data_IF_515054343675
#
_entry.id   IF_515054343675
#
_cell.length_a   1.000
_cell.length_b   1.000
_cell.length_c   1.000
_cell.angle_alpha   90.00
_cell.angle_beta   90.00
_cell.angle_gamma   90.00
#
_symmetry.space_group_name_H-M   'P 1'
#
loop_
_entity.id
_entity.type
_entity.pdbx_description
1 polymer ?
#
# COMPACT_ATOMS: atom_id res chain seq x y z
N UNK A 1 -7.13 12.51 -18.82
CA UNK A 1 -7.35 11.03 -17.30
C UNK A 1 -8.17 10.32 -18.02
N UNK A 2 -7.48 9.22 -18.27
CA UNK A 2 -8.24 8.04 -18.85
C UNK A 2 -8.56 7.17 -17.46
N UNK A 3 -9.70 6.89 -17.17
CA UNK A 3 -10.52 5.95 -16.58
C UNK A 3 -10.56 4.94 -16.91
N UNK A 4 -9.58 3.42 -16.85
CA UNK A 4 -10.09 1.84 -17.29
C UNK A 4 -10.80 1.81 -16.24
N UNK A 5 -12.18 1.58 -16.19
CA UNK A 5 -13.22 0.86 -15.64
C UNK A 5 -13.85 -0.63 -16.77
N UNK A 6 -12.92 -1.95 -15.65
CA UNK A 6 -13.39 -3.30 -16.55
C UNK A 6 -14.68 -3.88 -15.89
N UNK A 7 -16.05 -3.35 -15.83
CA UNK A 7 -17.40 -4.12 -15.58
C UNK A 7 -17.68 -5.23 -16.97
N UNK A 8 -17.21 -6.23 -16.75
CA UNK A 8 -17.67 -7.39 -17.32
C UNK A 8 -19.01 -8.36 -16.87
N UNK A 9 -20.16 -8.23 -17.29
CA UNK A 9 -21.02 -8.76 -17.56
C UNK A 9 -21.38 -8.83 -19.18
N UNK A 10 -21.29 -10.22 -19.98
CA UNK A 10 -21.67 -10.57 -21.15
C UNK A 10 -20.00 -10.30 -22.07
N UNK A 11 -19.87 -11.03 -22.98
CA UNK A 11 -18.43 -11.24 -23.72
C UNK A 11 -18.89 -10.86 -25.09
N UNK A 12 -17.81 -9.81 -25.22
CA UNK A 12 -17.66 -9.24 -26.40
C UNK A 12 -17.17 -9.87 -27.36
N UNK A 13 -17.76 -9.57 -28.64
CA UNK A 13 -17.43 -10.41 -29.96
C UNK A 13 -16.01 -9.36 -30.38
N UNK A 14 -15.19 -9.53 -30.58
CA UNK A 14 -14.07 -9.43 -31.40
C UNK A 14 -13.80 -8.04 -31.69
N UNK A 15 -13.05 -7.47 -30.01
CA UNK A 15 -11.77 -6.43 -30.39
C UNK A 15 -10.81 -6.58 -31.18
N UNK A 16 -10.55 -5.68 -32.08
CA UNK A 16 -9.70 -4.97 -32.85
C UNK A 16 -8.15 -4.66 -32.23
N UNK A 17 -7.17 -5.20 -32.71
CA UNK A 17 -5.82 -5.54 -32.53
C UNK A 17 -5.34 -3.93 -32.28
N UNK A 18 -4.64 -3.26 -31.29
CA UNK A 18 -3.93 -2.10 -30.72
C UNK A 18 -3.31 -2.30 -29.50
N UNK A 19 -2.71 -3.23 -29.31
CA UNK A 19 -1.82 -3.42 -28.18
C UNK A 19 -1.02 -5.05 -28.56
N UNK A 20 -0.56 -5.07 -29.59
CA UNK A 20 0.47 -6.44 -30.06
C UNK A 20 1.72 -6.28 -29.86
N UNK A 21 2.08 -7.24 -28.59
CA UNK A 21 3.02 -8.80 -28.34
C UNK A 21 3.58 -8.64 -26.87
N UNK A 22 3.75 -7.74 -26.40
CA UNK A 22 4.04 -7.91 -24.79
C UNK A 22 3.19 -8.68 -23.74
N UNK A 23 1.90 -7.98 -23.83
CA UNK A 23 0.74 -8.13 -22.73
C UNK A 23 0.10 -9.39 -23.13
N UNK A 24 0.25 -9.83 -24.90
CA UNK A 24 0.01 -11.34 -24.69
C UNK A 24 0.86 -12.42 -24.39
N UNK A 25 2.08 -11.98 -24.28
CA UNK A 25 2.81 -13.04 -23.70
C UNK A 25 3.31 -13.07 -22.48
N UNK A 26 3.25 -12.09 -20.96
CA UNK A 26 2.43 -12.10 -19.99
C UNK A 26 1.00 -13.03 -19.91
N UNK A 27 0.26 -12.44 -20.47
CA UNK A 27 -1.03 -13.38 -20.52
C UNK A 27 -0.78 -15.12 -21.00
N UNK A 28 0.13 -15.05 -21.98
CA UNK A 28 0.19 -16.64 -22.40
C UNK A 28 1.19 -17.10 -21.63
N UNK A 29 1.95 -16.82 -20.54
CA UNK A 29 2.51 -17.21 -19.47
C UNK A 29 1.69 -17.93 -18.32
N UNK A 30 0.52 -17.12 -18.44
CA UNK A 30 -0.37 -17.10 -17.37
C UNK A 30 -1.66 -18.16 -17.58
N UNK A 31 -1.58 -18.31 -19.10
CA UNK A 31 -2.75 -18.90 -19.38
C UNK A 31 -2.68 -20.69 -19.63
N UNK A 32 -3.80 -21.04 -18.91
CA UNK A 32 -3.06 -22.53 -18.92
C UNK A 32 -2.82 -23.10 -17.40
N UNK A 33 -2.87 -22.12 -16.52
CA UNK A 33 -1.91 -22.52 -15.36
C UNK A 33 -2.79 -22.08 -14.14
N UNK A 34 -3.54 -23.29 -13.39
CA UNK A 34 -4.07 -23.38 -11.97
C UNK A 34 -3.12 -22.15 -11.36
N UNK A 35 -2.79 -20.66 -11.45
CA UNK A 35 -2.11 -20.27 -10.29
C UNK A 35 -2.72 -19.64 -9.18
N UNK A 36 -2.56 -19.61 -7.49
CA UNK A 36 -3.14 -19.30 -7.01
C UNK A 36 -3.43 -17.53 -6.87
N UNK A 37 -4.66 -16.76 -6.20
CA UNK A 37 -5.25 -15.37 -6.57
C UNK A 37 -3.70 -14.75 -6.51
N UNK A 38 -2.97 -14.76 -4.88
CA UNK A 38 -1.80 -14.15 -5.43
C UNK A 38 -0.66 -13.84 -6.43
N UNK A 39 -0.39 -15.23 -7.14
CA UNK A 39 0.53 -14.70 -8.29
C UNK A 39 0.13 -14.45 -9.09
N UNK A 40 -1.71 -14.65 -9.95
CA UNK A 40 -1.95 -13.67 -10.77
C UNK A 40 -2.03 -11.58 -10.50
N UNK A 41 -2.11 -11.84 -8.93
CA UNK A 41 -2.55 -10.42 -8.98
C UNK A 41 -0.57 -9.79 -8.53
N UNK A 42 0.25 -10.61 -8.38
CA UNK A 42 1.55 -9.95 -8.49
C UNK A 42 1.79 -9.69 -9.59
N UNK A 43 1.49 -10.78 -11.00
CA UNK A 43 1.63 -10.63 -12.22
C UNK A 43 1.12 -9.67 -12.96
N UNK A 44 -0.10 -9.02 -12.49
CA UNK A 44 -0.95 -8.25 -12.93
C UNK A 44 -0.49 -6.46 -12.86
N UNK A 45 0.19 -6.19 -11.63
CA UNK A 45 1.17 -5.54 -11.24
C UNK A 45 2.30 -5.38 -11.62
N UNK A 46 2.81 -6.08 -11.68
CA UNK A 46 4.04 -6.17 -12.99
C UNK A 46 4.15 -6.45 -14.33
N UNK A 47 3.00 -6.65 -14.96
CA UNK A 47 2.92 -5.53 -16.42
C UNK A 47 2.34 -4.19 -16.00
N UNK A 48 1.57 -3.87 -15.23
CA UNK A 48 1.73 -2.53 -15.26
C UNK A 48 2.67 -1.31 -14.91
N UNK A 49 3.63 -1.97 -14.20
CA UNK A 49 5.30 -1.58 -14.36
C UNK A 49 6.12 -1.37 -15.66
N UNK A 50 5.71 -2.82 -15.77
CA UNK A 50 6.95 -3.06 -17.01
C UNK A 50 6.79 -2.46 -18.44
N UNK A 51 5.01 -2.66 -18.45
CA UNK A 51 4.33 -2.34 -20.08
C UNK A 51 3.87 -1.46 -20.03
N UNK A 52 3.39 -0.74 -19.24
CA UNK A 52 2.47 0.76 -19.36
C UNK A 52 3.41 1.92 -18.39
N UNK A 53 4.55 1.33 -17.87
CA UNK A 53 5.47 2.17 -17.33
C UNK A 53 4.98 2.98 -16.56
N UNK A 54 4.12 2.39 -15.81
CA UNK A 54 3.71 3.13 -14.09
C UNK A 54 4.98 2.38 -12.95
N UNK A 55 5.14 4.08 -12.40
CA UNK A 55 6.20 3.97 -11.42
C UNK A 55 5.61 3.38 -10.17
N UNK A 56 4.33 3.31 -9.76
CA UNK A 56 3.34 2.51 -8.94
C UNK A 56 2.39 1.83 -9.07
N UNK A 57 2.13 0.32 -8.98
CA UNK A 57 1.06 -0.39 -9.26
C UNK A 57 0.53 -1.05 -7.85
N UNK A 58 -0.58 -0.15 -7.29
CA UNK A 58 -1.36 -0.74 -6.12
C UNK A 58 -2.54 -1.53 -6.23
N UNK A 59 -2.63 -2.35 -5.23
CA UNK A 59 -3.82 -3.68 -5.30
C UNK A 59 -4.60 -3.27 -3.82
N UNK A 60 -6.00 -3.17 -4.35
CA UNK A 60 -6.72 -2.93 -3.08
C UNK A 60 -8.32 -3.91 -3.11
N UNK A 61 -8.00 -4.70 -2.22
CA UNK A 61 -9.02 -6.31 -2.23
C UNK A 61 -10.02 -5.39 -0.77
N UNK A 62 -11.20 -5.11 -1.09
CA UNK A 62 -12.45 -4.71 -0.30
C UNK A 62 -13.00 -6.32 -0.32
N UNK A 63 -12.73 -6.42 0.94
CA UNK A 63 -13.92 -7.96 0.73
C UNK A 63 -14.73 -8.06 1.97
N UNK A 64 -16.31 -8.35 1.82
CA UNK A 64 -17.62 -8.41 2.49
C UNK A 64 -17.47 -9.39 3.34
N UNK A 65 -16.94 -9.10 5.19
CA UNK A 65 -16.49 -10.09 5.72
C UNK A 65 -17.57 -10.73 5.93
N UNK A 66 -19.41 -10.72 6.16
CA UNK A 66 -20.58 -11.20 6.58
C UNK A 66 -20.16 -12.68 5.62
N UNK A 67 -20.21 -12.47 4.05
CA UNK A 67 -20.22 -13.51 3.11
C UNK A 67 -18.87 -13.85 2.15
N UNK A 68 -17.53 -13.59 2.73
CA UNK A 68 -16.48 -13.87 2.69
C UNK A 68 -16.56 -13.78 1.03
N UNK A 69 -16.74 -12.66 0.95
CA UNK A 69 -16.63 -12.40 -1.34
C UNK A 69 -16.05 -11.26 -1.33
N UNK A 70 -15.52 -10.87 -2.10
CA UNK A 70 -15.04 -10.03 -2.92
C UNK A 70 -16.27 -8.87 -3.27
N UNK A 71 -16.23 -7.51 -2.34
CA UNK A 71 -16.51 -6.87 -2.76
C UNK A 71 -16.25 -6.06 -4.07
N UNK A 72 -15.11 -5.53 -3.74
CA UNK A 72 -14.43 -4.62 -5.15
C UNK A 72 -13.08 -5.26 -4.75
N UNK A 73 -12.63 -5.24 -6.17
CA UNK A 73 -11.01 -5.74 -6.40
C UNK A 73 -10.25 -4.49 -7.41
N UNK A 74 -9.61 -3.35 -6.90
CA UNK A 74 -8.92 -1.86 -7.71
C UNK A 74 -7.49 -2.27 -7.78
N UNK A 75 -7.39 -2.21 -9.08
CA UNK A 75 -5.87 -2.25 -9.18
C UNK A 75 -5.76 -1.07 -9.86
N UNK A 76 -4.73 -0.16 -9.33
CA UNK A 76 -4.39 1.30 -9.82
C UNK A 76 -3.03 1.37 -9.85
N UNK A 77 -2.58 1.96 -11.44
CA UNK A 77 -1.41 2.56 -11.98
C UNK A 77 -1.06 3.84 -11.91
N UNK A 78 0.06 4.33 -11.37
CA UNK A 78 0.21 5.64 -10.86
C UNK A 78 1.84 6.04 -11.24
N UNK A 79 2.40 7.19 -11.95
CA UNK A 79 3.15 7.66 -12.33
C UNK A 79 4.28 8.81 -11.08
N UNK A 80 2.89 9.21 -10.44
CA UNK A 80 2.81 10.23 -9.36
C UNK A 80 2.77 9.46 -7.66
N UNK A 81 3.85 10.12 -6.78
CA UNK A 81 3.45 10.05 -5.28
C UNK A 81 2.03 9.99 -5.09
N UNK A 82 1.29 11.29 -5.25
CA UNK A 82 0.62 11.33 -4.74
C UNK A 82 -0.71 10.83 -5.14
N UNK A 83 -0.88 10.03 -6.40
CA UNK A 83 -1.37 9.13 -6.50
C UNK A 83 -1.94 8.04 -5.86
N UNK A 84 -0.54 7.32 -4.79
CA UNK A 84 -1.10 6.64 -4.54
C UNK A 84 -1.76 6.72 -2.80
N UNK A 85 -1.11 8.23 -2.47
CA UNK A 85 -1.96 8.58 -1.56
C UNK A 85 -3.42 8.55 -1.60
N UNK A 86 -3.74 9.20 -2.48
CA UNK A 86 -5.31 9.41 -2.99
C UNK A 86 -6.19 7.89 -3.16
N UNK A 87 -5.20 6.58 -3.84
CA UNK A 87 -5.80 6.03 -3.54
C UNK A 87 -5.75 5.06 -2.72
N UNK A 88 -4.64 5.10 -1.24
CA UNK A 88 -5.19 4.55 0.29
C UNK A 88 -5.71 4.98 0.89
N UNK A 89 -6.08 6.31 0.53
CA UNK A 89 -7.27 7.49 1.62
C UNK A 89 -8.77 6.65 0.85
N UNK A 90 -8.86 6.74 -0.31
CA UNK A 90 -10.37 6.43 -0.90
C UNK A 90 -10.34 4.46 -0.07
N UNK A 91 -9.42 3.96 -0.46
CA UNK A 91 -9.57 2.29 0.22
C UNK A 91 -10.18 2.60 1.99
N UNK A 92 -8.87 3.28 2.25
CA UNK A 92 -9.79 3.65 4.10
C UNK A 92 -10.76 3.76 4.00
N UNK A 93 -11.61 4.84 3.28
CA UNK A 93 -13.01 5.25 3.63
C UNK A 93 -14.10 4.74 2.98
N UNK A 94 -13.54 3.78 1.67
CA UNK A 94 -14.23 2.80 1.16
C UNK A 94 -14.41 1.48 2.17
N UNK A 95 -13.34 1.28 2.72
CA UNK A 95 -13.43 0.08 3.71
C UNK A 95 -14.66 0.52 4.64
N UNK A 96 -15.53 -0.88 4.59
CA UNK A 96 -17.18 -0.55 6.11
C UNK A 96 -16.22 -0.02 7.18
N UNK A 97 -17.09 0.52 7.96
CA UNK A 97 -16.92 0.94 9.47
C UNK A 97 -16.70 -0.15 10.35
N UNK A 98 -17.18 -1.37 10.14
CA UNK A 98 -16.99 -2.97 10.59
C UNK A 98 -15.69 -3.39 11.32
N UNK A 99 -14.71 -2.60 10.14
CA UNK A 99 -13.17 -3.33 11.03
C UNK A 99 -12.86 -2.18 12.23
N UNK A 100 -12.85 -0.88 11.89
CA UNK A 100 -12.46 -0.03 12.53
C UNK A 100 -12.70 0.41 14.11
N UNK A 101 -14.38 0.28 13.78
CA UNK A 101 -15.42 0.68 15.16
C UNK A 101 -15.27 -0.80 16.44
N UNK A 102 -14.06 -1.38 16.31
CA UNK A 102 -14.39 -2.14 17.43
C UNK A 102 -14.67 -1.42 18.88
N UNK A 103 -13.30 -0.82 19.61
CA UNK A 103 -13.08 0.26 20.34
C UNK A 103 -14.36 1.28 20.76
N UNK A 104 -14.98 1.78 19.55
CA UNK A 104 -16.12 2.58 19.82
C UNK A 104 -17.21 2.24 20.58
N UNK A 105 -17.15 1.20 19.68
CA UNK A 105 -18.80 0.18 20.40
C UNK A 105 -18.75 -0.01 22.25
N UNK A 106 -17.50 -0.25 22.49
CA UNK A 106 -17.23 -1.06 23.92
C UNK A 106 -17.74 0.25 24.67
N UNK A 107 -16.58 1.53 24.10
CA UNK A 107 -17.12 2.57 24.93
C UNK A 107 -18.35 3.58 25.03
N UNK A 108 -19.90 2.36 23.83
CA UNK A 108 -20.62 3.52 23.91
C UNK A 108 -22.18 2.87 25.15
N UNK A 109 -21.32 1.50 26.42
CA UNK A 109 -22.28 0.64 27.02
C UNK A 109 -22.80 -0.33 26.37
N UNK A 110 -22.67 -0.44 25.02
CA UNK A 110 -23.50 -1.56 24.35
C UNK A 110 -23.19 -2.95 24.71
N UNK A 111 -23.41 -3.27 26.43
CA UNK A 111 -23.07 -4.63 26.26
C UNK A 111 -23.61 -5.25 26.03
N UNK A 112 -23.02 -6.25 24.85
CA UNK A 112 -23.05 -7.58 24.07
C UNK A 112 -23.54 -8.52 24.88
N UNK A 113 -24.80 -8.99 25.01
CA UNK A 113 -25.48 -9.96 25.51
C UNK A 113 -24.68 -11.38 25.12
N UNK A 114 -24.01 -11.64 24.10
CA UNK A 114 -23.23 -12.72 23.87
C UNK A 114 -21.81 -12.63 24.12
N UNK A 115 -21.36 -12.66 25.29
CA UNK A 115 -19.91 -12.87 25.70
C UNK A 115 -19.34 -13.88 24.93
N UNK A 116 -18.77 -13.59 23.91
CA UNK A 116 -18.43 -14.91 22.91
C UNK A 116 -17.80 -14.73 21.99
N UNK A 117 -18.44 -13.87 21.06
CA UNK A 117 -17.82 -13.57 19.68
C UNK A 117 -16.54 -12.55 19.39
N UNK A 118 -15.65 -13.21 19.68
CA UNK A 118 -14.25 -13.12 20.08
C UNK A 118 -13.92 -12.23 18.38
N UNK A 119 -14.01 -10.79 18.47
CA UNK A 119 -13.91 -9.99 17.48
C UNK A 119 -12.17 -10.34 16.49
N UNK A 120 -12.50 -11.40 15.55
CA UNK A 120 -11.49 -11.99 14.65
C UNK A 120 -11.02 -10.34 13.74
N UNK A 121 -10.31 -9.47 13.89
CA UNK A 121 -9.82 -8.63 12.71
C UNK A 121 -10.32 -9.26 11.31
N UNK A 122 -10.98 -8.73 10.59
CA UNK A 122 -11.38 -9.12 9.72
C UNK A 122 -9.86 -9.19 8.32
N UNK A 123 -9.83 -9.71 6.99
CA UNK A 123 -8.75 -9.49 6.82
C UNK A 123 -8.40 -8.13 6.34
N UNK A 124 -8.33 -7.23 6.00
CA UNK A 124 -7.85 -6.39 6.25
C UNK A 124 -7.14 -5.77 7.77
N UNK A 125 -7.52 -5.85 8.73
CA UNK A 125 -7.09 -5.62 9.58
C UNK A 125 -6.13 -6.44 10.56
N UNK A 126 -6.16 -7.63 10.25
CA UNK A 126 -4.81 -8.94 9.95
C UNK A 126 -3.36 -8.51 9.34
N UNK A 127 -3.95 -8.21 8.15
CA UNK A 127 -3.28 -7.61 7.15
C UNK A 127 -2.70 -6.19 7.61
N UNK A 128 -3.17 -4.95 8.13
CA UNK A 128 -2.82 -4.05 8.24
C UNK A 128 -1.65 -3.86 9.81
N UNK A 129 -2.19 -5.02 10.31
CA UNK A 129 -1.51 -5.61 11.51
C UNK A 129 -0.05 -5.98 11.52
N UNK A 130 0.20 -6.75 10.95
CA UNK A 130 1.51 -6.96 9.54
C UNK A 130 1.71 -6.25 9.31
N UNK A 131 1.53 -5.62 8.43
CA UNK A 131 2.03 -4.12 7.68
C UNK A 131 2.39 -3.37 9.02
N UNK A 132 2.49 -3.48 10.07
CA UNK A 132 2.31 -2.14 10.93
C UNK A 132 4.26 -2.71 11.44
N UNK A 133 3.68 -4.09 11.98
CA UNK A 133 4.93 -4.33 12.75
C UNK A 133 6.16 -4.83 11.94
N UNK A 134 5.56 -5.02 10.46
CA UNK A 134 6.91 -4.71 9.28
C UNK A 134 7.59 -3.52 9.10
N UNK A 135 6.61 -2.53 9.62
CA UNK A 135 7.01 -1.21 8.80
C UNK A 135 8.25 -0.60 9.14
N UNK A 136 8.99 -0.86 10.07
CA UNK A 136 10.06 -0.32 10.80
C UNK A 136 11.32 -1.37 9.91
N UNK A 137 11.22 -2.57 9.73
CA UNK A 137 11.90 -3.20 8.48
C UNK A 137 12.15 -2.34 7.40
N UNK A 138 10.94 -2.29 6.96
CA UNK A 138 11.09 -2.04 5.59
C UNK A 138 11.28 -0.80 5.34
N UNK A 139 10.88 0.65 6.34
CA UNK A 139 11.51 1.93 5.95
C UNK A 139 13.17 1.67 6.44
N UNK A 140 13.36 0.52 7.15
CA UNK A 140 15.25 0.99 7.26
C UNK A 140 15.76 -0.03 6.24
N UNK A 141 14.98 -0.92 5.20
CA UNK A 141 15.61 -1.48 4.45
C UNK A 141 15.11 -0.21 3.04
N UNK A 142 14.19 0.05 2.85
CA UNK A 142 14.64 0.99 1.52
C UNK A 142 15.40 2.56 1.78
N UNK A 143 15.76 2.86 3.13
CA UNK A 143 16.36 4.10 3.70
C UNK A 143 17.87 3.78 3.27
N UNK A 144 17.77 2.45 3.60
CA UNK A 144 19.71 2.46 3.30
C UNK A 144 19.90 2.24 1.78
N UNK A 145 18.82 1.91 1.16
CA UNK A 145 18.80 1.91 -0.54
C UNK A 145 18.80 3.60 -1.00
N UNK A 146 18.71 4.24 -0.26
CA UNK A 146 18.95 5.48 -0.43
C UNK A 146 20.20 6.12 -0.05
N UNK A 147 21.28 5.47 0.53
CA UNK A 147 22.74 5.89 0.61
C UNK A 147 23.27 5.93 -0.64
N UNK A 148 23.06 5.29 -2.12
CA UNK A 148 23.42 6.07 -3.29
C UNK A 148 22.66 7.10 -3.73
N UNK A 149 21.16 7.37 -3.80
CA UNK A 149 20.34 7.98 -4.45
C UNK A 149 19.26 8.46 -3.31
N UNK A 150 19.89 9.71 -2.35
CA UNK A 150 18.72 10.16 -1.32
C UNK A 150 17.11 10.47 -1.78
N UNK A 151 16.20 10.12 -2.07
CA UNK A 151 14.95 9.77 -2.18
C UNK A 151 14.20 11.06 -1.36
N UNK A 152 13.45 11.88 -1.89
CA UNK A 152 12.04 12.51 -1.02
C UNK A 152 11.66 11.76 -0.10
N UNK A 153 11.02 12.33 1.04
CA UNK A 153 9.91 11.58 2.17
C UNK A 153 8.72 11.02 1.06
N UNK A 154 8.37 11.92 0.33
CA UNK A 154 7.30 11.82 -0.55
C UNK A 154 7.19 10.54 -1.36
N UNK A 155 8.37 10.30 -2.09
CA UNK A 155 8.33 9.20 -2.66
C UNK A 155 9.36 7.50 -2.16
N UNK A 156 9.26 7.64 -0.49
CA UNK A 156 10.09 6.80 0.39
C UNK A 156 8.40 6.60 0.60
N UNK A 157 7.63 7.20 1.28
CA UNK A 157 6.35 6.82 1.19
C UNK A 157 5.60 6.48 0.53
N UNK A 158 5.27 6.80 -0.52
CA UNK A 158 4.97 6.14 -1.36
C UNK A 158 5.01 4.88 -2.09
N UNK A 159 6.51 4.15 -1.80
CA UNK A 159 6.99 3.25 -2.21
C UNK A 159 6.38 2.36 -1.15
N UNK A 160 6.53 2.48 0.24
CA UNK A 160 5.82 1.83 1.17
C UNK A 160 4.46 1.39 1.16
N UNK A 161 3.95 2.61 0.99
CA UNK A 161 2.25 2.48 0.97
C UNK A 161 1.83 1.81 -0.54
N UNK A 162 2.48 1.73 -1.28
CA UNK A 162 2.72 0.81 -2.64
C UNK A 162 2.30 -0.85 -2.37
N UNK A 163 2.86 -0.73 -1.35
CA UNK A 163 3.04 -2.57 -0.58
C UNK A 163 2.68 -2.89 0.42
N UNK A 164 2.46 -1.47 1.37
CA UNK A 164 1.73 -1.97 2.92
C UNK A 164 0.66 -0.86 2.94
N UNK A 165 -0.55 -1.47 4.09
CA UNK A 165 -1.60 -0.43 4.30
C UNK A 165 -1.46 0.24 5.56
N UNK A 166 -0.61 0.81 5.37
CA UNK A 166 -0.05 2.34 6.24
C UNK A 166 -0.15 3.80 5.85
N UNK A 167 0.00 4.90 6.81
CA UNK A 167 -0.64 6.01 6.56
C UNK A 167 0.56 6.80 6.75
N UNK A 168 0.96 7.75 6.00
CA UNK A 168 1.97 8.68 6.07
C UNK A 168 2.25 9.17 7.28
N UNK A 169 1.57 9.48 8.08
CA UNK A 169 2.08 9.81 9.48
C UNK A 169 2.36 8.77 10.08
N UNK A 170 2.15 7.44 10.22
CA UNK A 170 2.48 6.29 10.67
C UNK A 170 4.19 6.25 10.33
N UNK A 171 4.11 6.40 8.92
CA UNK A 171 5.76 6.36 8.33
C UNK A 171 6.78 7.59 8.60
N UNK A 172 5.96 8.68 8.62
CA UNK A 172 6.79 10.16 9.48
C UNK A 172 7.02 9.81 10.76
N UNK A 173 6.45 9.26 11.60
CA UNK A 173 6.67 8.68 13.15
C UNK A 173 7.88 7.71 13.13
N UNK A 174 7.72 6.81 12.16
CA UNK A 174 9.08 5.85 11.97
C UNK A 174 9.93 6.41 12.19
N UNK A 175 10.34 7.16 10.41
CA UNK A 175 11.40 7.86 9.94
C UNK A 175 11.53 8.89 11.16
N UNK A 176 11.17 9.90 12.61
CA UNK A 176 11.32 10.68 13.11
C UNK A 176 11.91 9.79 13.89
N UNK A 177 11.51 8.25 14.51
CA UNK A 177 11.86 7.92 15.53
C UNK A 177 13.38 6.99 15.25
N UNK A 178 13.79 6.50 14.08
CA UNK A 178 15.04 6.49 13.46
C UNK A 178 15.62 7.26 12.98
N UNK A 179 15.15 8.58 13.15
CA UNK A 179 16.37 9.88 12.94
C UNK A 179 16.80 9.77 14.58
N UNK A 180 15.84 9.83 15.71
CA UNK A 180 16.46 9.87 17.10
C UNK A 180 17.15 8.91 17.47
N UNK A 181 17.52 7.85 17.14
CA UNK A 181 17.91 6.90 16.94
C UNK A 181 19.35 7.12 16.42
N UNK A 182 19.75 8.05 15.45
CA UNK A 182 21.04 8.52 14.94
C UNK A 182 21.32 7.75 13.52
N UNK A 183 20.08 6.97 13.04
CA UNK A 183 20.11 6.08 12.40
C UNK A 183 19.83 6.71 10.44
N UNK A 184 19.26 7.63 10.79
CA UNK A 184 18.66 9.06 9.53
C UNK A 184 18.98 9.86 9.93
N UNK A 185 19.73 10.89 9.32
CA UNK A 185 19.48 12.60 8.97
C UNK A 185 17.91 13.02 8.92
N UNK A 186 18.52 13.95 9.94
CA UNK A 186 17.22 14.50 10.16
C UNK A 186 16.74 16.73 9.60
N UNK A 187 16.85 16.36 8.34
CA UNK A 187 17.25 17.82 7.89
C UNK A 187 16.04 18.58 8.34
N UNK A 188 14.94 18.48 8.76
CA UNK A 188 13.56 18.85 8.96
C UNK A 188 14.12 20.01 10.32
N UNK A 189 15.44 19.37 11.10
CA UNK A 189 15.44 20.06 12.02
C UNK A 189 16.22 21.44 12.19
N UNK A 190 16.60 21.01 10.79
CA UNK A 190 17.61 22.66 10.41
C UNK A 190 16.67 23.39 10.01
N UNK A 191 15.54 23.28 9.40
CA UNK A 191 14.51 24.58 9.14
C UNK A 191 13.37 24.79 10.17
N UNK A 192 13.45 23.79 11.51
CA UNK A 192 12.74 24.42 12.54
C UNK A 192 13.30 23.06 13.36
N UNK A 193 13.78 23.44 14.66
CA UNK A 193 14.82 23.12 15.29
C UNK A 193 13.71 21.85 16.28
N UNK A 194 12.11 22.06 16.29
CA UNK A 194 11.23 21.43 17.19
C UNK A 194 10.66 20.71 16.84
N UNK A 195 11.02 20.64 14.94
CA UNK A 195 10.27 19.82 14.35
C UNK A 195 10.59 17.75 15.01
N UNK A 196 9.61 17.28 14.83
CA UNK A 196 9.85 15.94 15.49
C UNK A 196 9.90 14.95 14.15
N UNK A 197 9.22 14.64 13.15
CA UNK A 197 9.07 14.21 11.56
C UNK A 197 9.22 14.96 10.64
N UNK A 198 9.51 14.42 9.46
CA UNK A 198 9.90 15.07 8.01
C UNK A 198 8.71 15.49 7.56
N UNK A 199 8.83 16.27 6.49
CA UNK A 199 7.55 16.85 5.73
C UNK A 199 8.09 16.21 4.26
N UNK A 200 7.15 16.27 3.84
CA UNK A 200 7.04 15.80 2.34
C UNK A 200 7.69 16.17 1.09
N UNK A 201 9.02 17.32 1.13
CA UNK A 201 9.89 17.48 0.50
C UNK A 201 11.19 17.21 1.13
N UNK A 202 10.92 16.64 2.41
CA UNK A 202 12.22 16.17 2.89
C UNK A 202 13.33 14.95 2.78
N UNK A 203 14.32 15.03 2.58
CA UNK A 203 15.36 13.94 2.07
C UNK A 203 15.61 13.13 2.95
N UNK A 204 15.55 11.86 2.85
CA UNK A 204 15.35 10.64 4.06
C UNK A 204 17.16 9.82 3.86
N UNK A 205 18.17 10.44 4.54
CA UNK A 205 19.29 9.71 4.42
C UNK A 205 19.67 8.89 5.20
N UNK A 206 20.10 7.90 5.30
CA UNK A 206 20.82 6.82 5.78
C UNK A 206 22.23 7.11 6.12
N UNK A 207 22.48 7.31 7.61
CA UNK A 207 23.59 7.81 8.03
C UNK A 207 24.72 6.72 8.94
N UNK A 208 23.52 5.49 9.45
CA UNK A 208 24.95 4.39 9.73
C UNK A 208 25.50 3.46 9.17
N UNK A 209 26.78 3.42 8.91
CA UNK A 209 27.48 2.62 8.46
C UNK A 209 27.43 1.05 8.98
N UNK A 210 27.22 -0.44 7.58
CA UNK A 210 26.82 -1.77 8.27
C UNK A 210 27.63 -2.26 9.01
N UNK A 211 28.08 -1.23 9.83
CA UNK A 211 29.14 -2.00 11.01
C UNK A 211 28.81 -2.11 12.03
N UNK A 212 27.32 -3.28 12.21
CA UNK A 212 27.15 -3.91 13.79
C UNK A 212 26.27 -4.74 13.20
#
# INVERSE_FOLDING_TARGET
MSIYSATSTTPPRTASAGCGRSSATAAAELAGRELPADDIRAAVLRIFKTELRFVYACHSPIEMVEKRRLHFSMIYGTSAADGVFVLREAEKRALPDHEWKGKDRRARGQLSLFEGEEYSPGRYGTLRSRHLEDLTALVTELAKQTKDAPGTFNELAATIMEKHYVSPTEIKENVGELAKQGLIEPPWKTRKYKARVPDDGDRVVWLADENT
#
